data_IF_242854239190
#
_entry.id   IF_242854239190
#
_cell.length_a   1.000
_cell.length_b   1.000
_cell.length_c   1.000
_cell.angle_alpha   90.00
_cell.angle_beta   90.00
_cell.angle_gamma   90.00
#
_symmetry.space_group_name_H-M   'P 1'
#
loop_
_entity.id
_entity.type
_entity.pdbx_description
1 polymer ?
#
# COMPACT_ATOMS: atom_id res chain seq x y z
N UNK A 1 -17.72 -0.35 32.47
CA UNK A 1 -16.27 0.12 31.79
C UNK A 1 -16.06 1.01 33.11
N UNK A 2 -15.08 0.78 33.83
CA UNK A 2 -13.94 1.52 34.61
C UNK A 2 -13.66 2.74 34.33
N UNK A 3 -13.63 3.86 34.91
CA UNK A 3 -13.52 4.90 34.73
C UNK A 3 -11.91 4.94 33.94
N UNK A 4 -11.19 4.00 34.92
CA UNK A 4 -9.57 3.63 34.36
C UNK A 4 -9.27 3.11 32.74
N UNK A 5 -10.54 2.28 32.47
CA UNK A 5 -10.42 1.86 31.16
C UNK A 5 -10.81 2.52 29.88
N UNK A 6 -11.70 3.94 30.34
CA UNK A 6 -12.65 4.74 29.31
C UNK A 6 -10.66 6.19 29.58
N UNK A 7 -10.31 6.04 30.53
CA UNK A 7 -9.21 6.76 30.40
C UNK A 7 -8.38 6.42 29.60
N UNK A 8 -7.51 4.95 29.73
CA UNK A 8 -6.37 4.53 28.59
C UNK A 8 -7.11 4.69 26.81
N UNK A 9 -8.45 4.54 26.97
CA UNK A 9 -9.25 4.45 25.53
C UNK A 9 -9.06 5.44 24.68
N UNK A 10 -9.39 6.71 25.87
CA UNK A 10 -9.24 8.36 25.07
C UNK A 10 -8.03 8.64 25.12
N UNK A 11 -6.77 8.19 25.36
CA UNK A 11 -5.30 8.50 25.31
C UNK A 11 -4.78 7.57 24.02
N UNK A 12 -5.29 6.15 24.00
CA UNK A 12 -5.03 5.75 22.92
C UNK A 12 -5.74 6.20 21.64
N UNK A 13 -6.92 6.35 21.83
CA UNK A 13 -7.86 7.58 20.51
C UNK A 13 -6.59 8.40 20.22
N UNK A 14 -6.35 9.35 21.19
CA UNK A 14 -5.64 10.59 21.01
C UNK A 14 -4.00 10.06 20.32
N UNK A 15 -3.61 9.29 20.63
CA UNK A 15 -2.16 9.09 19.81
C UNK A 15 -2.49 8.06 18.58
N UNK A 16 -2.99 7.17 18.14
CA UNK A 16 -3.31 6.71 17.00
C UNK A 16 -3.94 7.87 16.46
N UNK A 17 -4.88 8.81 16.24
CA UNK A 17 -5.07 9.79 15.82
C UNK A 17 -3.81 10.69 15.18
N UNK A 18 -3.54 11.02 16.44
CA UNK A 18 -1.58 11.78 15.81
C UNK A 18 -0.75 11.06 15.06
N UNK A 19 -0.37 9.45 15.01
CA UNK A 19 0.12 8.80 14.62
C UNK A 19 -0.69 8.81 12.86
N UNK A 20 -1.77 8.78 13.11
CA UNK A 20 -2.35 8.71 11.42
C UNK A 20 -2.47 9.93 11.09
N UNK A 21 -2.20 11.13 11.56
CA UNK A 21 -1.92 12.28 10.83
C UNK A 21 -0.44 12.75 10.47
N UNK A 22 0.28 11.99 11.34
CA UNK A 22 1.71 11.67 11.16
C UNK A 22 2.26 10.70 9.96
N UNK A 23 1.60 9.74 9.88
CA UNK A 23 1.67 8.87 8.91
C UNK A 23 1.76 9.73 7.33
N UNK A 24 0.35 10.60 7.05
CA UNK A 24 0.33 10.82 5.84
C UNK A 24 1.23 11.92 5.34
N UNK A 25 2.12 12.85 5.95
CA UNK A 25 3.08 13.47 5.51
C UNK A 25 4.66 12.61 5.25
N UNK A 26 4.62 11.70 6.60
CA UNK A 26 5.42 10.23 6.30
C UNK A 26 5.42 9.72 5.07
N UNK A 27 4.18 9.34 4.14
CA UNK A 27 4.45 8.41 3.27
C UNK A 27 4.77 9.08 1.70
N UNK A 28 4.03 10.62 2.21
CA UNK A 28 4.61 11.59 1.19
C UNK A 28 6.18 11.58 1.10
N UNK A 29 6.57 12.11 2.16
CA UNK A 29 7.96 12.13 2.48
C UNK A 29 8.88 10.84 1.49
N UNK A 30 8.21 9.53 2.13
CA UNK A 30 9.04 8.19 0.83
C UNK A 30 8.81 8.39 -0.30
N UNK A 31 7.71 8.85 -1.24
CA UNK A 31 7.68 9.22 -2.08
C UNK A 31 8.48 10.22 -2.87
N UNK A 32 8.40 11.28 -1.89
CA UNK A 32 9.40 12.57 -2.77
C UNK A 32 10.92 12.08 -2.51
N UNK A 33 11.46 11.05 -1.35
CA UNK A 33 12.27 10.32 -1.47
C UNK A 33 12.94 9.11 -2.71
N UNK A 34 12.20 8.53 -2.86
CA UNK A 34 11.74 7.48 -4.06
C UNK A 34 12.54 8.28 -5.72
N UNK A 35 11.51 9.50 -6.05
CA UNK A 35 11.88 10.54 -7.03
C UNK A 35 12.68 11.06 -7.14
N UNK A 36 12.89 11.77 -5.71
CA UNK A 36 14.40 12.68 -5.61
C UNK A 36 15.84 12.06 -6.17
N UNK A 37 15.94 10.47 -5.41
CA UNK A 37 16.76 10.12 -5.46
C UNK A 37 17.36 9.36 -6.44
N UNK A 38 16.24 9.23 -7.29
CA UNK A 38 16.31 8.73 -9.01
C UNK A 38 16.47 7.07 -8.77
N UNK A 39 15.85 6.68 -7.58
CA UNK A 39 15.42 5.31 -7.38
C UNK A 39 14.59 4.88 -8.35
N UNK A 40 13.34 5.31 -8.53
CA UNK A 40 12.58 4.94 -9.89
C UNK A 40 12.91 4.81 -10.97
N UNK A 41 13.98 5.51 -11.31
CA UNK A 41 14.79 5.46 -12.84
C UNK A 41 15.59 4.61 -12.99
N UNK A 42 16.45 4.20 -12.08
CA UNK A 42 17.41 2.94 -11.63
C UNK A 42 16.62 1.51 -11.98
N UNK A 43 15.33 1.75 -11.01
CA UNK A 43 14.80 0.30 -10.93
C UNK A 43 13.65 0.63 -12.59
N UNK A 44 13.55 1.48 -13.19
CA UNK A 44 12.66 0.97 -14.56
C UNK A 44 14.14 0.88 -15.44
N UNK A 45 15.43 1.33 -15.43
CA UNK A 45 16.14 0.84 -16.47
C UNK A 45 16.19 -0.73 -16.07
N UNK A 46 16.64 -1.18 -14.73
CA UNK A 46 16.97 -2.26 -14.89
C UNK A 46 15.43 -3.13 -15.20
N UNK A 47 14.60 -2.53 -14.96
CA UNK A 47 13.27 -3.82 -14.96
C UNK A 47 13.13 -3.86 -16.92
N UNK A 48 13.83 -2.93 -17.90
CA UNK A 48 13.78 -3.10 -18.84
C UNK A 48 15.28 -3.75 -19.74
N UNK A 49 15.98 -3.71 -18.60
CA UNK A 49 17.17 -4.81 -19.00
C UNK A 49 17.07 -5.97 -18.56
N UNK A 50 16.33 -6.35 -17.79
CA UNK A 50 15.50 -8.07 -17.23
C UNK A 50 15.20 -8.32 -18.90
N UNK A 51 13.77 -8.10 -19.22
CA UNK A 51 12.75 -8.18 -20.04
C UNK A 51 12.44 -7.56 -20.96
N UNK A 52 12.22 -8.08 -22.21
CA UNK A 52 11.93 -7.25 -23.64
C UNK A 52 9.99 -7.49 -23.07
N UNK A 53 9.61 -7.85 -22.39
CA UNK A 53 8.17 -8.10 -22.34
C UNK A 53 7.34 -6.93 -21.39
N UNK A 54 6.69 -5.86 -22.33
CA UNK A 54 6.15 -4.87 -21.11
C UNK A 54 5.58 -4.92 -20.04
N UNK A 55 4.65 -6.37 -20.18
CA UNK A 55 3.55 -6.35 -18.83
C UNK A 55 5.00 -6.84 -18.05
N UNK A 56 6.07 -7.69 -18.24
CA UNK A 56 6.92 -8.07 -17.08
C UNK A 56 7.79 -7.27 -16.47
N UNK A 57 8.05 -6.06 -17.51
CA UNK A 57 9.08 -5.17 -17.24
C UNK A 57 7.93 -3.72 -15.93
N UNK A 58 6.90 -3.84 -16.57
CA UNK A 58 5.80 -3.55 -15.15
C UNK A 58 6.17 -4.17 -14.00
N UNK A 59 5.98 -5.41 -14.01
CA UNK A 59 5.87 -6.08 -12.91
C UNK A 59 6.56 -6.28 -12.50
N UNK A 60 7.85 -6.03 -12.60
CA UNK A 60 9.68 -6.07 -11.98
C UNK A 60 9.52 -4.66 -11.33
N UNK A 61 8.96 -3.66 -11.81
CA UNK A 61 8.96 -2.33 -11.72
C UNK A 61 7.83 -2.33 -10.60
N UNK A 62 7.48 -2.75 -10.45
CA UNK A 62 5.98 -2.88 -9.35
C UNK A 62 6.23 -3.14 -8.57
N UNK A 63 7.27 -4.67 -8.37
CA UNK A 63 7.33 -5.11 -7.95
C UNK A 63 8.65 -4.29 -6.40
N UNK A 64 9.96 -4.11 -6.99
CA UNK A 64 10.63 -3.47 -6.45
C UNK A 64 10.26 -1.79 -5.67
N UNK A 65 9.49 -1.14 -6.55
CA UNK A 65 8.33 0.31 -5.52
C UNK A 65 7.24 -0.67 -4.53
N UNK A 66 7.08 -1.67 -4.25
CA UNK A 66 6.19 -2.25 -3.11
C UNK A 66 7.14 -2.40 -2.21
N UNK A 67 8.38 -3.03 -2.70
CA UNK A 67 9.59 -3.58 -1.66
C UNK A 67 10.02 -2.03 -0.85
N UNK A 68 10.36 -1.57 -1.53
CA UNK A 68 11.15 -0.24 -1.11
C UNK A 68 9.69 0.35 -0.29
N UNK A 69 8.58 0.62 -0.72
CA UNK A 69 7.31 1.56 -0.11
C UNK A 69 7.32 0.50 1.43
N UNK A 70 7.67 -1.25 1.26
CA UNK A 70 7.48 -1.74 2.62
C UNK A 70 8.33 -1.44 3.51
N UNK A 71 9.85 -1.42 3.18
CA UNK A 71 11.10 -1.28 3.92
C UNK A 71 10.65 0.02 4.28
N UNK A 72 9.95 1.03 3.55
CA UNK A 72 10.03 2.43 4.28
C UNK A 72 8.86 2.50 5.25
N UNK A 73 7.91 2.05 4.65
CA UNK A 73 6.65 2.47 6.02
C UNK A 73 6.38 1.18 7.10
N UNK A 74 7.59 0.20 6.99
CA UNK A 74 7.84 -1.19 7.98
C UNK A 74 8.19 -0.29 9.91
N UNK A 75 8.82 1.04 9.62
CA UNK A 75 8.86 1.37 11.13
C UNK A 75 7.55 2.27 11.59
N UNK A 76 6.79 3.01 10.83
CA UNK A 76 5.56 3.17 10.97
C UNK A 76 4.66 2.27 11.34
N UNK A 77 4.44 1.11 11.11
CA UNK A 77 3.48 -0.41 11.19
C UNK A 77 4.16 -0.97 12.45
N UNK A 78 5.32 -0.69 12.70
CA UNK A 78 5.96 -1.39 13.73
C UNK A 78 5.54 -1.00 15.17
N UNK A 79 5.44 0.50 14.54
CA UNK A 79 5.05 1.60 16.32
C UNK A 79 3.27 1.57 16.49
N UNK A 80 2.82 1.06 15.61
CA UNK A 80 1.07 1.27 15.58
C UNK A 80 0.94 -0.52 15.93
N UNK A 81 1.89 -1.16 15.91
CA UNK A 81 1.78 -2.61 16.27
C UNK A 81 2.15 -2.50 17.86
N UNK A 82 3.23 -2.05 18.03
CA UNK A 82 3.60 -1.84 19.27
C UNK A 82 2.73 -0.98 20.07
N UNK A 83 2.03 -0.24 19.73
CA UNK A 83 0.95 0.83 20.51
C UNK A 83 -0.16 0.13 21.04
N UNK A 84 -0.76 -0.75 19.64
CA UNK A 84 -2.27 -1.40 19.78
C UNK A 84 -1.54 -2.44 20.89
N UNK A 85 -0.71 -3.24 21.06
CA UNK A 85 -0.22 -4.49 21.84
C UNK A 85 -0.34 -3.81 23.51
N UNK A 86 0.19 -2.38 23.79
CA UNK A 86 0.55 -1.68 24.98
C UNK A 86 -0.58 -1.59 25.59
N UNK A 87 -1.90 -1.33 24.71
CA UNK A 87 -2.81 -0.77 25.43
C UNK A 87 -4.05 -1.68 25.63
N UNK A 88 -3.48 -2.95 25.02
CA UNK A 88 -4.17 -4.49 25.28
C UNK A 88 -5.34 -4.16 23.85
N UNK A 89 -5.09 -3.06 22.63
CA UNK A 89 -6.38 -3.46 21.53
C UNK A 89 -6.61 -4.76 21.13
N UNK A 90 -5.17 -4.87 20.62
CA UNK A 90 -4.54 -6.46 20.12
C UNK A 90 -4.32 -7.76 20.95
N UNK A 91 -4.20 -8.66 20.91
CA UNK A 91 -3.99 -9.64 21.22
C UNK A 91 -2.78 -10.50 20.31
N UNK A 92 -2.96 -10.32 19.08
CA UNK A 92 -2.41 -11.15 17.87
C UNK A 92 -0.57 -10.83 18.54
N UNK A 93 0.11 -12.24 18.21
CA UNK A 93 1.26 -12.20 18.61
C UNK A 93 2.15 -11.89 17.22
N UNK A 94 3.45 -11.46 17.32
CA UNK A 94 3.64 -10.71 15.98
C UNK A 94 3.59 -12.12 14.84
N UNK A 95 3.91 -13.16 15.26
CA UNK A 95 4.14 -13.81 13.97
C UNK A 95 2.53 -13.81 13.13
N UNK A 96 1.62 -13.37 14.18
CA UNK A 96 0.43 -13.25 13.13
C UNK A 96 0.43 -12.15 12.48
N UNK A 97 0.72 -10.79 12.85
CA UNK A 97 1.38 -9.36 12.86
C UNK A 97 2.20 -9.46 11.04
N UNK A 98 3.15 -10.37 11.40
CA UNK A 98 3.75 -10.51 10.04
C UNK A 98 3.09 -11.08 9.39
N UNK A 99 2.40 -12.36 9.25
CA UNK A 99 1.72 -12.80 8.18
C UNK A 99 0.88 -11.96 7.58
N UNK A 100 0.12 -10.92 8.57
CA UNK A 100 -0.43 -9.68 7.82
C UNK A 100 -0.03 -8.94 6.85
N UNK A 101 0.96 -8.34 7.39
CA UNK A 101 2.09 -7.51 6.39
C UNK A 101 2.73 -8.08 5.22
N UNK A 102 2.35 -9.17 5.72
CA UNK A 102 3.19 -9.98 4.31
C UNK A 102 2.10 -10.39 3.12
N UNK A 103 0.94 -10.75 4.03
CA UNK A 103 -0.31 -10.65 3.40
C UNK A 103 -1.01 -9.35 2.36
N UNK A 104 -0.70 -7.94 3.26
CA UNK A 104 -0.51 -7.09 3.04
C UNK A 104 0.49 -7.07 1.35
N UNK A 105 1.51 -6.70 1.62
CA UNK A 105 2.44 -6.98 0.28
C UNK A 105 2.14 -7.48 -0.76
N UNK A 106 1.80 -8.86 -0.87
CA UNK A 106 0.82 -9.55 -2.39
C UNK A 106 -0.27 -8.60 -2.36
N UNK A 107 -1.14 -8.40 -1.70
CA UNK A 107 -2.49 -7.52 -1.91
C UNK A 107 -2.05 -6.52 -2.79
N UNK A 108 -1.61 -5.57 -2.38
CA UNK A 108 -1.01 -3.98 -2.67
C UNK A 108 -0.06 -4.63 -3.69
N UNK A 109 0.41 -5.23 -4.01
CA UNK A 109 1.51 -5.50 -5.31
C UNK A 109 0.40 -6.02 -6.17
N UNK A 110 -0.48 -6.85 -6.25
CA UNK A 110 -1.03 -7.44 -7.20
C UNK A 110 -2.39 -6.24 -7.41
N UNK A 111 -2.73 -5.65 -6.37
CA UNK A 111 -3.67 -4.00 -7.04
C UNK A 111 -2.56 -3.05 -7.75
N UNK A 112 -2.20 -2.83 -7.53
CA UNK A 112 -0.59 -1.86 -7.91
C UNK A 112 -0.52 -2.35 -8.99
N UNK A 113 -0.01 -3.41 -9.37
CA UNK A 113 0.47 -3.95 -10.77
C UNK A 113 -0.79 -3.75 -11.96
N UNK A 114 -2.40 -4.20 -11.22
CA UNK A 114 -3.41 -4.31 -12.06
C UNK A 114 -3.68 -3.23 -12.71
N UNK A 115 -3.46 -1.62 -11.40
CA UNK A 115 -3.67 -0.73 -11.90
C UNK A 115 -2.52 -0.09 -13.06
N UNK A 116 -1.40 -0.71 -12.66
CA UNK A 116 -0.48 0.03 -13.29
C UNK A 116 -0.81 -0.58 -14.89
N UNK A 117 -0.95 -1.47 -14.74
CA UNK A 117 -0.86 -2.42 -16.35
C UNK A 117 -2.16 -2.16 -17.35
N UNK A 118 -3.06 -1.87 -16.31
CA UNK A 118 -4.08 -1.11 -17.12
C UNK A 118 -4.00 0.27 -17.49
N UNK A 119 -3.54 0.97 -16.77
CA UNK A 119 -3.05 2.62 -17.44
C UNK A 119 -2.32 2.63 -18.62
N UNK A 120 -1.48 1.82 -18.57
CA UNK A 120 -0.20 1.82 -19.70
C UNK A 120 -1.54 1.10 -20.71
N UNK A 121 -2.44 0.24 -20.36
CA UNK A 121 -3.36 -0.47 -21.46
C UNK A 121 -3.90 1.14 -22.22
N UNK A 122 -4.56 1.74 -21.58
CA UNK A 122 -4.79 2.55 -22.14
C UNK A 122 -4.00 4.37 -22.94
N UNK A 123 -2.58 4.20 -21.51
CA UNK A 123 -2.27 4.72 -22.30
C UNK A 123 -1.43 4.57 -23.70
N UNK A 124 -1.42 3.81 -24.42
CA UNK A 124 -0.99 3.14 -25.79
C UNK A 124 -2.05 3.03 -26.81
N UNK A 125 -3.22 2.68 -26.13
CA UNK A 125 -4.13 2.54 -27.14
C UNK A 125 -5.06 3.54 -27.00
N UNK A 126 -5.19 4.92 -26.60
CA UNK A 126 -5.81 6.04 -26.79
C UNK A 126 -4.85 6.77 -26.21
N UNK A 127 -3.66 7.40 -27.13
CA UNK A 127 -2.66 8.33 -26.93
C UNK A 127 -3.17 9.66 -26.20
N UNK A 128 -4.22 10.22 -27.31
CA UNK A 128 -4.78 12.06 -26.72
C UNK A 128 -5.81 11.27 -25.34
N UNK A 129 -6.42 10.48 -25.65
CA UNK A 129 -8.03 10.55 -24.91
C UNK A 129 -7.73 9.21 -23.66
N UNK A 130 -6.33 8.92 -23.03
CA UNK A 130 -6.53 7.69 -22.09
C UNK A 130 -6.71 8.02 -20.78
N UNK A 131 -6.46 9.97 -19.84
CA UNK A 131 -7.62 10.25 -19.11
C UNK A 131 -8.93 10.03 -19.08
N UNK A 132 -9.12 10.07 -20.22
CA UNK A 132 -11.05 10.06 -20.08
C UNK A 132 -11.40 8.56 -19.71
N UNK A 133 -10.31 7.85 -20.76
CA UNK A 133 -10.53 6.23 -20.54
C UNK A 133 -10.36 5.59 -18.87
N UNK A 134 -9.29 6.08 -18.71
CA UNK A 134 -8.71 5.57 -16.95
C UNK A 134 -9.47 6.26 -16.25
N UNK A 135 -10.18 7.47 -16.07
CA UNK A 135 -11.37 8.41 -15.31
C UNK A 135 -12.61 6.94 -15.52
N UNK A 136 -12.95 7.03 -16.39
CA UNK A 136 -14.65 6.11 -16.92
C UNK A 136 -14.19 5.00 -16.37
N UNK A 137 -13.05 3.96 -16.31
CA UNK A 137 -12.83 2.73 -16.14
C UNK A 137 -12.57 3.10 -14.67
N UNK A 138 -12.01 3.79 -13.87
CA UNK A 138 -11.69 4.03 -12.55
C UNK A 138 -12.66 3.11 -11.66
N UNK A 139 -14.26 3.80 -12.06
CA UNK A 139 -15.80 4.24 -11.29
C UNK A 139 -16.13 2.52 -11.48
N UNK A 140 -16.09 1.47 -12.52
CA UNK A 140 -16.45 0.10 -12.27
C UNK A 140 -15.45 -0.59 -11.55
N UNK A 141 -14.05 -0.08 -11.39
CA UNK A 141 -12.83 -0.84 -11.11
C UNK A 141 -12.87 -0.46 -9.45
N UNK A 142 -13.40 0.71 -8.87
CA UNK A 142 -13.30 0.98 -7.63
C UNK A 142 -14.77 0.35 -6.93
N UNK A 143 -15.76 -0.41 -7.95
CA UNK A 143 -16.75 -0.56 -7.11
C UNK A 143 -16.39 -2.33 -7.12
N UNK A 144 -15.57 -2.78 -8.03
CA UNK A 144 -15.29 -4.28 -8.47
C UNK A 144 -13.97 -4.47 -6.85
N UNK A 145 -13.25 -3.85 -6.82
CA UNK A 145 -12.51 -3.31 -5.51
C UNK A 145 -13.17 -3.59 -4.07
N UNK A 146 -14.24 -2.42 -3.79
CA UNK A 146 -15.20 -2.79 -2.26
C UNK A 146 -15.89 -4.10 -2.80
N UNK A 147 -16.14 -4.64 -3.71
CA UNK A 147 -17.13 -6.28 -3.67
C UNK A 147 -16.07 -6.89 -3.13
N UNK A 148 -14.80 -6.99 -3.85
CA UNK A 148 -14.07 -8.27 -4.04
C UNK A 148 -13.35 -8.09 -2.45
N UNK A 149 -13.06 -7.13 -1.79
CA UNK A 149 -12.65 -6.78 -0.12
C UNK A 149 -13.45 -7.90 0.66
N UNK A 150 -14.53 -7.83 0.71
CA UNK A 150 -15.26 -8.61 2.10
C UNK A 150 -15.10 -10.25 1.40
N UNK A 151 -15.07 -10.35 0.39
CA UNK A 151 -15.37 -12.22 -0.41
C UNK A 151 -13.94 -12.86 -0.51
N UNK A 152 -12.96 -11.72 -0.97
CA UNK A 152 -11.66 -12.44 -1.45
C UNK A 152 -10.87 -12.01 0.02
N UNK A 153 -10.41 -11.06 -0.38
CA UNK A 153 -8.94 -10.22 1.05
C UNK A 153 -9.49 -9.94 2.63
N UNK A 154 -10.60 -10.01 2.56
CA UNK A 154 -10.79 -10.02 4.52
C UNK A 154 -10.51 -11.45 5.14
N UNK A 155 -10.89 -12.77 4.10
CA UNK A 155 -10.65 -14.30 4.25
C UNK A 155 -9.27 -14.07 4.41
N UNK A 156 -8.09 -13.45 3.93
CA UNK A 156 -7.00 -13.64 3.88
C UNK A 156 -6.21 -13.22 5.50
N UNK A 157 -7.01 -12.58 6.49
CA UNK A 157 -6.18 -11.95 7.44
C UNK A 157 -6.75 -13.23 8.90
#
# INVERSE_FOLDING_TARGET
MNARELMLTEKYSKIRDALFFIRIPYEWLGFILILVLGVSKKVNKWSKDVSRFSLLQTAIYVFWLSVLLLIYSFPMDWISYKLSKAYHITTQPFQGWMKDLFTDFWVNYATMFLVIAVLYAFIRKFSKRWWLYAWLVSIPFTLFLTFIQPVVIDPLY
#
